data_IF_659866545776
#
_entry.id   IF_659866545776
#
_cell.length_a   1.000
_cell.length_b   1.000
_cell.length_c   1.000
_cell.angle_alpha   90.00
_cell.angle_beta   90.00
_cell.angle_gamma   90.00
#
_symmetry.space_group_name_H-M   'P 1'
#
loop_
_entity.id
_entity.type
_entity.pdbx_description
1 polymer ?
#
# COMPACT_ATOMS: atom_id res chain seq x y z
N UNK A 1 -2.42 7.59 43.77
CA UNK A 1 -3.36 6.64 42.82
C UNK A 1 -3.80 7.36 41.53
N UNK A 2 -3.48 6.54 40.41
CA UNK A 2 -3.13 7.56 39.06
C UNK A 2 -4.96 7.21 38.79
N UNK A 3 -5.86 8.18 38.47
CA UNK A 3 -6.85 8.19 37.77
C UNK A 3 -7.04 7.43 36.41
N UNK A 4 -7.66 6.38 36.31
CA UNK A 4 -7.75 5.92 34.68
C UNK A 4 -8.22 6.29 33.77
N UNK A 5 -8.00 7.63 33.04
CA UNK A 5 -7.85 8.07 32.04
C UNK A 5 -8.30 7.26 30.98
N UNK A 6 -9.24 6.39 31.16
CA UNK A 6 -10.27 5.08 30.43
C UNK A 6 -10.67 6.23 28.98
N UNK A 7 -10.04 6.95 28.15
CA UNK A 7 -10.97 6.92 27.21
C UNK A 7 -10.96 6.04 26.28
N UNK A 8 -12.06 5.94 26.69
CA UNK A 8 -12.75 4.50 25.75
C UNK A 8 -13.76 5.22 24.72
N UNK A 9 -13.56 5.25 23.48
CA UNK A 9 -13.66 6.34 22.48
C UNK A 9 -15.39 5.49 22.40
N UNK A 10 -16.68 6.48 22.32
CA UNK A 10 -17.41 5.85 22.93
C UNK A 10 -18.34 5.12 21.07
N UNK A 11 -18.92 3.81 21.31
CA UNK A 11 -18.77 2.88 20.24
C UNK A 11 -19.89 3.80 19.06
N UNK A 12 -20.61 5.03 19.81
CA UNK A 12 -21.78 5.47 18.62
C UNK A 12 -21.00 6.91 18.34
N UNK A 13 -19.79 7.67 18.24
CA UNK A 13 -19.12 8.17 16.97
C UNK A 13 -19.42 8.28 15.61
N UNK A 14 -20.67 8.21 15.25
CA UNK A 14 -21.45 8.24 13.76
C UNK A 14 -20.62 8.83 12.71
N UNK A 15 -20.08 10.07 13.65
CA UNK A 15 -19.45 11.14 12.56
C UNK A 15 -17.87 10.73 12.84
N UNK A 16 -17.25 9.76 13.45
CA UNK A 16 -15.70 9.41 13.42
C UNK A 16 -15.66 8.24 12.52
N UNK A 17 -16.87 7.51 12.39
CA UNK A 17 -17.46 6.09 11.68
C UNK A 17 -17.26 6.39 10.43
N UNK A 18 -18.21 7.75 10.07
CA UNK A 18 -18.47 8.53 8.79
C UNK A 18 -17.32 9.05 7.86
N UNK A 19 -16.10 9.48 8.76
CA UNK A 19 -15.20 10.55 8.64
C UNK A 19 -14.28 9.49 8.05
N UNK A 20 -14.22 8.17 8.88
CA UNK A 20 -12.67 7.12 8.62
C UNK A 20 -13.25 6.26 7.71
N UNK A 21 -14.46 6.38 7.03
CA UNK A 21 -15.33 5.73 5.98
C UNK A 21 -14.88 6.05 4.58
N UNK A 22 -15.10 7.72 5.11
CA UNK A 22 -15.15 8.56 3.81
C UNK A 22 -13.23 8.64 3.16
N UNK A 23 -12.65 8.85 4.64
CA UNK A 23 -11.12 8.53 4.32
C UNK A 23 -10.35 7.58 3.63
N UNK A 24 -11.22 6.67 4.15
CA UNK A 24 -10.62 5.16 3.57
C UNK A 24 -10.73 4.84 2.30
N UNK A 25 -11.94 5.32 1.77
CA UNK A 25 -12.65 5.47 0.55
C UNK A 25 -11.87 6.27 -0.45
N UNK A 26 -11.46 7.48 0.33
CA UNK A 26 -10.79 8.89 -0.52
C UNK A 26 -8.89 7.71 -0.79
N UNK A 27 -8.91 7.25 0.01
CA UNK A 27 -7.60 6.51 -0.40
C UNK A 27 -7.20 5.15 -0.87
N UNK A 28 -8.67 4.96 -1.03
CA UNK A 28 -8.84 3.71 -2.18
C UNK A 28 -9.07 3.88 -3.27
N UNK A 29 -9.71 4.98 -3.82
CA UNK A 29 -10.15 5.80 -4.98
C UNK A 29 -8.63 6.48 -5.27
N UNK A 30 -8.33 7.16 -4.51
CA UNK A 30 -6.58 7.91 -4.90
C UNK A 30 -5.81 6.88 -5.02
N UNK A 31 -5.71 5.66 -4.58
CA UNK A 31 -4.59 4.91 -4.58
C UNK A 31 -3.57 5.41 -3.63
N UNK A 32 -3.53 6.50 -2.59
CA UNK A 32 -2.70 7.18 -1.70
C UNK A 32 -1.80 5.79 -0.98
N UNK A 33 -2.58 5.04 -0.67
CA UNK A 33 -2.22 3.59 0.55
C UNK A 33 -0.73 3.34 -0.50
N UNK A 34 -0.72 3.16 -1.90
CA UNK A 34 0.64 2.59 -2.25
C UNK A 34 1.90 3.33 -1.99
N UNK A 35 1.41 4.47 -1.67
CA UNK A 35 2.90 5.81 -1.34
C UNK A 35 3.18 5.26 0.21
N UNK A 36 2.34 4.04 0.87
CA UNK A 36 2.98 3.81 2.46
C UNK A 36 3.55 2.21 2.41
N UNK A 37 3.67 1.64 1.16
CA UNK A 37 3.79 0.77 0.91
C UNK A 37 5.37 0.19 1.28
N UNK A 38 5.50 -0.80 1.91
CA UNK A 38 7.20 -1.10 2.14
C UNK A 38 7.75 -2.16 0.98
N UNK A 39 8.85 -2.11 0.88
CA UNK A 39 9.48 -3.39 0.40
C UNK A 39 8.78 -4.78 0.84
N UNK A 40 8.48 -4.99 2.15
CA UNK A 40 8.17 -6.17 2.79
C UNK A 40 6.81 -6.40 1.95
N UNK A 41 5.80 -5.26 1.76
CA UNK A 41 4.56 -5.20 1.44
C UNK A 41 4.56 -5.49 -0.06
N UNK A 42 5.40 -4.97 -0.59
CA UNK A 42 5.15 -5.05 -2.47
C UNK A 42 6.05 -6.48 -2.65
N UNK A 43 6.53 -6.90 -1.93
CA UNK A 43 7.26 -8.83 -1.88
C UNK A 43 6.02 -9.70 -1.89
N UNK A 44 5.43 -9.25 -1.06
CA UNK A 44 4.25 -10.13 -0.31
C UNK A 44 3.26 -10.25 -1.19
N UNK A 45 2.78 -8.82 -2.07
CA UNK A 45 1.65 -9.30 -2.80
C UNK A 45 2.23 -9.64 -4.40
N UNK A 46 3.47 -9.52 -4.57
CA UNK A 46 4.03 -10.16 -5.46
C UNK A 46 4.40 -12.02 -5.74
N UNK A 47 4.58 -11.69 -4.44
CA UNK A 47 4.42 -13.44 -4.19
C UNK A 47 3.38 -13.88 -3.88
N UNK A 48 1.75 -13.27 -3.43
CA UNK A 48 0.49 -14.15 -3.33
C UNK A 48 0.64 -13.87 -4.89
N UNK A 49 0.42 -13.19 -5.72
CA UNK A 49 0.36 -13.70 -7.36
C UNK A 49 0.73 -14.15 -8.17
N UNK A 50 2.19 -14.76 -7.76
CA UNK A 50 2.91 -15.27 -8.33
C UNK A 50 3.32 -17.09 -8.52
N UNK A 51 2.95 -17.38 -6.91
CA UNK A 51 2.93 -18.68 -5.88
C UNK A 51 2.18 -19.57 -6.85
N UNK A 52 0.85 -19.25 -7.33
CA UNK A 52 0.35 -20.59 -8.20
C UNK A 52 0.99 -21.08 -9.47
N UNK A 53 2.12 -20.19 -10.00
CA UNK A 53 2.85 -20.34 -10.77
C UNK A 53 3.81 -20.94 -10.60
N UNK A 54 4.20 -21.25 -9.49
CA UNK A 54 5.59 -21.72 -8.94
C UNK A 54 7.02 -21.17 -9.28
N UNK A 55 6.96 -19.57 -9.37
CA UNK A 55 7.79 -18.66 -9.45
C UNK A 55 8.42 -18.04 -8.19
N UNK A 56 9.94 -17.78 -8.15
CA UNK A 56 10.51 -17.12 -7.00
C UNK A 56 10.44 -15.95 -7.53
N UNK A 57 10.61 -15.03 -6.61
CA UNK A 57 10.62 -13.72 -6.75
C UNK A 57 11.24 -12.93 -5.41
N UNK A 58 12.36 -12.17 -5.66
CA UNK A 58 13.22 -11.71 -4.77
C UNK A 58 12.77 -9.80 -5.17
N UNK A 59 12.44 -8.93 -4.22
CA UNK A 59 12.78 -7.50 -4.70
C UNK A 59 14.23 -7.37 -4.69
N UNK A 60 15.33 -7.34 -4.07
CA UNK A 60 16.07 -6.51 -4.18
C UNK A 60 16.87 -7.68 -5.20
N UNK A 61 16.67 -8.56 -5.77
CA UNK A 61 17.68 -9.02 -6.97
C UNK A 61 16.31 -9.02 -8.46
N UNK A 62 15.15 -8.84 -8.13
CA UNK A 62 14.27 -8.63 -9.73
C UNK A 62 13.71 -8.02 -9.48
N UNK A 63 13.45 -7.13 -8.69
CA UNK A 63 12.89 -5.81 -8.94
C UNK A 63 12.87 -4.68 -9.93
N UNK A 64 14.20 -4.56 -10.48
CA UNK A 64 14.65 -3.66 -11.60
C UNK A 64 14.04 -4.75 -12.72
N UNK A 65 14.26 -5.91 -13.02
CA UNK A 65 14.25 -6.54 -14.02
C UNK A 65 12.55 -6.65 -14.23
N UNK A 66 11.64 -7.13 -13.44
CA UNK A 66 10.30 -6.48 -13.40
C UNK A 66 10.01 -5.26 -13.79
N UNK A 67 10.30 -4.67 -13.49
CA UNK A 67 9.92 -2.50 -13.65
C UNK A 67 10.14 -2.76 -15.47
N UNK A 68 11.26 -3.49 -15.78
CA UNK A 68 11.46 -3.37 -17.31
C UNK A 68 10.64 -4.08 -18.12
N UNK A 69 9.90 -5.50 -17.54
CA UNK A 69 8.63 -5.83 -18.25
C UNK A 69 7.12 -4.80 -18.22
N UNK A 70 6.92 -4.40 -17.01
CA UNK A 70 5.99 -3.74 -16.76
C UNK A 70 5.75 -2.43 -18.07
N UNK A 71 4.32 -2.72 -18.28
CA UNK A 71 3.96 -1.53 -19.63
C UNK A 71 4.29 0.25 -18.73
N UNK A 72 5.19 0.92 -19.08
CA UNK A 72 5.54 2.28 -18.53
C UNK A 72 4.25 2.80 -18.45
N UNK A 73 3.63 3.10 -19.58
CA UNK A 73 1.60 3.76 -19.59
C UNK A 73 1.16 3.49 -18.29
N UNK A 74 1.04 2.52 -17.43
CA UNK A 74 0.76 2.55 -16.28
C UNK A 74 1.26 2.47 -15.03
N UNK A 75 2.49 3.49 -15.25
CA UNK A 75 3.16 4.19 -14.19
C UNK A 75 2.57 4.96 -13.57
N UNK A 76 2.91 5.56 -11.84
CA UNK A 76 2.63 6.60 -11.57
C UNK A 76 3.37 8.32 -12.14
N UNK A 77 3.17 9.00 -12.21
CA UNK A 77 3.73 10.08 -12.58
C UNK A 77 5.32 10.52 -11.91
N UNK A 78 4.84 10.09 -10.61
CA UNK A 78 5.85 10.34 -9.17
C UNK A 78 6.99 9.55 -9.43
N UNK A 79 6.80 8.11 -10.10
CA UNK A 79 7.95 7.42 -10.78
C UNK A 79 8.79 7.54 -12.07
N UNK A 80 8.27 8.61 -12.42
CA UNK A 80 9.10 9.44 -13.70
C UNK A 80 10.89 9.28 -13.30
N UNK A 81 11.21 9.72 -12.07
CA UNK A 81 12.73 9.17 -11.74
C UNK A 81 13.26 7.94 -12.25
N UNK A 82 12.43 6.81 -12.38
CA UNK A 82 13.01 5.77 -12.63
C UNK A 82 13.53 5.62 -14.19
N UNK A 83 12.91 6.44 -14.84
CA UNK A 83 13.11 6.50 -16.07
C UNK A 83 14.85 7.54 -16.84
N UNK A 84 15.45 8.02 -15.75
CA UNK A 84 16.63 8.78 -15.62
C UNK A 84 17.87 8.00 -15.39
N UNK A 85 17.55 6.92 -14.81
CA UNK A 85 18.67 5.73 -14.74
C UNK A 85 18.92 5.01 -16.46
#
# INVERSE_FOLDING_TARGET
MLGTNDRSIPENDVQLSTAYRNYFNQILNTRDFYKYAKKDDVQAIINQVISPHNIEFNIEQDFISLLNLVDRSTWFNEWDFLTRL
#
